data_IF_208340832999
#
_entry.id   IF_208340832999
#
_cell.length_a   1.000
_cell.length_b   1.000
_cell.length_c   1.000
_cell.angle_alpha   90.00
_cell.angle_beta   90.00
_cell.angle_gamma   90.00
#
_symmetry.space_group_name_H-M   'P 1'
#
loop_
_entity.id
_entity.type
_entity.pdbx_description
1 polymer ?
#
# COMPACT_ATOMS: atom_id res chain seq x y z
N UNK A 1 62.34 1.60 -0.01
CA UNK A 1 61.10 1.87 0.97
C UNK A 1 59.94 1.52 0.01
N UNK A 2 59.78 0.93 0.91
CA UNK A 2 57.63 0.21 0.58
C UNK A 2 56.73 1.35 1.07
N UNK A 3 55.98 1.93 0.11
CA UNK A 3 54.64 2.79 -0.55
C UNK A 3 53.66 2.09 0.47
N UNK A 4 53.43 2.38 1.24
CA UNK A 4 51.86 1.87 1.91
C UNK A 4 50.84 2.77 1.25
N UNK A 5 50.20 2.57 0.39
CA UNK A 5 48.63 2.81 0.31
C UNK A 5 47.58 2.52 1.27
N UNK A 6 46.97 3.28 1.62
CA UNK A 6 46.05 3.01 2.03
C UNK A 6 44.70 3.49 1.26
N UNK A 7 43.77 1.90 1.08
CA UNK A 7 42.45 2.63 0.24
C UNK A 7 40.85 2.28 1.62
N UNK A 8 40.67 3.77 1.84
CA UNK A 8 39.75 4.00 2.71
C UNK A 8 38.41 3.15 1.66
N UNK A 9 38.07 1.89 2.14
CA UNK A 9 36.60 1.31 1.65
C UNK A 9 35.64 1.89 2.06
N UNK A 10 35.19 2.89 1.70
CA UNK A 10 33.67 3.87 2.11
C UNK A 10 32.61 2.70 1.94
N UNK A 11 32.01 2.18 2.88
CA UNK A 11 30.73 1.31 2.99
C UNK A 11 29.63 1.71 2.55
N UNK A 12 29.25 1.70 1.47
CA UNK A 12 28.03 2.23 1.68
C UNK A 12 26.60 1.65 1.92
N UNK A 13 26.45 1.65 3.39
CA UNK A 13 25.47 0.90 4.11
C UNK A 13 24.47 1.79 3.26
N UNK A 14 23.54 0.40 2.21
CA UNK A 14 22.31 0.79 1.65
C UNK A 14 21.34 0.16 2.58
N UNK A 15 21.04 1.29 3.17
CA UNK A 15 19.39 1.19 3.69
C UNK A 15 18.78 0.12 2.92
N UNK A 16 18.68 -1.00 3.24
CA UNK A 16 16.99 -1.77 2.87
C UNK A 16 16.04 -1.12 3.70
N UNK A 17 15.23 -0.63 3.35
CA UNK A 17 14.07 0.22 3.51
C UNK A 17 13.17 -1.05 3.79
N UNK A 18 13.29 -1.50 4.87
CA UNK A 18 12.52 -2.97 4.71
C UNK A 18 11.29 -2.42 5.53
N UNK A 19 10.56 -2.58 4.36
CA UNK A 19 9.00 -1.87 4.03
C UNK A 19 8.48 -2.96 5.44
N UNK A 20 8.03 -2.75 6.56
CA UNK A 20 7.03 -3.62 7.41
C UNK A 20 5.44 -3.57 7.04
N UNK A 21 5.37 -3.76 5.71
CA UNK A 21 3.50 -4.09 5.23
C UNK A 21 3.35 -5.13 5.63
N UNK A 22 2.29 -5.24 6.72
CA UNK A 22 1.10 -6.60 6.67
C UNK A 22 0.27 -6.33 5.43
N UNK A 23 -0.88 -7.11 6.26
CA UNK A 23 -1.36 -7.30 4.43
C UNK A 23 -3.33 -6.31 5.21
N UNK A 24 -4.12 -6.03 4.38
CA UNK A 24 -5.36 -5.78 4.74
C UNK A 24 -6.43 -6.10 3.65
N UNK A 25 -7.78 -6.36 3.97
CA UNK A 25 -8.63 -6.96 3.37
C UNK A 25 -9.00 -6.43 2.67
N UNK A 26 -9.27 -7.20 1.34
CA UNK A 26 -9.93 -6.51 0.36
C UNK A 26 -11.26 -5.97 0.19
N UNK A 27 -11.88 -7.24 0.63
CA UNK A 27 -13.46 -6.60 0.82
C UNK A 27 -14.15 -6.07 1.97
N UNK A 28 -13.23 -5.76 3.12
CA UNK A 28 -13.90 -4.97 4.03
C UNK A 28 -13.02 -3.81 4.22
N UNK A 29 -12.40 -3.18 3.41
CA UNK A 29 -11.89 -2.01 3.46
C UNK A 29 -11.26 -1.74 2.10
N UNK A 30 -11.15 -2.08 1.02
CA UNK A 30 -11.13 -1.41 -0.05
C UNK A 30 -11.94 -1.58 -1.02
N UNK A 31 -12.98 -2.49 -0.96
CA UNK A 31 -14.34 -2.25 -1.95
C UNK A 31 -15.19 -2.12 -1.46
N UNK A 32 -15.40 -1.34 -0.02
CA UNK A 32 -16.20 0.01 -0.19
C UNK A 32 -15.65 1.18 -0.78
N UNK A 33 -14.37 1.47 -0.61
CA UNK A 33 -13.55 2.70 -1.09
C UNK A 33 -13.87 2.73 -2.74
N UNK A 34 -13.56 1.79 -3.27
CA UNK A 34 -13.97 1.40 -4.86
C UNK A 34 -15.63 1.90 -5.26
N UNK A 35 -16.30 1.34 -4.17
CA UNK A 35 -17.86 1.33 -4.77
C UNK A 35 -17.83 2.98 -4.45
N UNK A 36 -17.15 4.04 -3.85
CA UNK A 36 -17.32 5.39 -3.96
C UNK A 36 -17.62 6.09 -5.35
N UNK A 37 -16.93 5.04 -6.61
CA UNK A 37 -17.00 5.44 -7.82
C UNK A 37 -17.25 3.96 -8.47
N UNK A 38 -19.23 4.06 -8.63
CA UNK A 38 -19.04 2.50 -8.99
C UNK A 38 -18.86 2.25 -10.08
N UNK A 39 -19.33 3.39 -11.28
CA UNK A 39 -18.98 2.77 -13.09
C UNK A 39 -17.73 2.31 -12.92
N UNK A 40 -16.69 3.09 -12.34
CA UNK A 40 -15.11 1.88 -12.07
C UNK A 40 -14.83 1.02 -11.91
N UNK A 41 -15.24 1.11 -10.08
CA UNK A 41 -15.42 -0.12 -9.37
C UNK A 41 -15.95 -1.60 -10.44
N UNK A 42 -17.01 -1.59 -10.73
CA UNK A 42 -17.85 -2.53 -11.98
C UNK A 42 -17.05 -2.73 -13.03
N UNK A 43 -16.51 -1.73 -13.78
CA UNK A 43 -15.29 -1.87 -14.97
C UNK A 43 -14.21 -2.71 -14.69
N UNK A 44 -13.49 -2.07 -12.83
CA UNK A 44 -12.53 -2.59 -12.50
C UNK A 44 -12.57 -4.04 -12.21
N UNK A 45 -13.63 -4.82 -11.63
CA UNK A 45 -14.19 -5.79 -10.59
C UNK A 45 -14.76 -6.94 -11.65
N UNK A 46 -15.33 -6.71 -12.94
CA UNK A 46 -15.19 -7.24 -14.22
C UNK A 46 -14.21 -7.62 -14.59
N UNK A 47 -13.30 -6.61 -14.68
CA UNK A 47 -12.02 -7.12 -15.50
C UNK A 47 -10.72 -7.84 -14.56
N UNK A 48 -10.62 -7.74 -13.52
CA UNK A 48 -9.67 -8.05 -12.82
C UNK A 48 -9.99 -9.11 -11.76
N UNK A 49 -9.58 -10.23 -11.68
CA UNK A 49 -8.80 -10.95 -10.39
C UNK A 49 -7.94 -10.40 -9.79
N UNK A 50 -7.86 -10.03 -8.35
CA UNK A 50 -7.17 -9.47 -7.04
C UNK A 50 -6.96 -10.38 -6.17
N UNK A 51 -5.37 -10.25 -6.12
CA UNK A 51 -4.85 -11.46 -4.75
C UNK A 51 -5.83 -11.10 -3.70
N UNK A 52 -5.64 -11.84 -2.60
CA UNK A 52 -6.33 -11.63 -1.26
C UNK A 52 -5.04 -10.58 -0.20
N UNK A 53 -3.64 -10.63 -0.55
CA UNK A 53 -2.94 -9.70 0.09
C UNK A 53 -3.02 -8.81 -0.39
N UNK A 54 -3.60 -7.77 0.08
CA UNK A 54 -3.67 -6.26 -0.21
C UNK A 54 -2.37 -5.37 0.61
N UNK A 55 -0.92 -5.15 0.10
CA UNK A 55 -0.42 -4.40 0.46
C UNK A 55 -0.64 -2.74 0.90
N UNK A 56 -1.51 -2.46 1.57
CA UNK A 56 -1.40 -0.74 2.35
C UNK A 56 0.22 -0.69 2.90
N UNK A 57 0.54 0.92 1.58
CA UNK A 57 1.39 1.01 2.29
C UNK A 57 1.53 2.36 3.34
N UNK A 58 1.67 1.77 4.41
CA UNK A 58 1.77 2.16 6.29
C UNK A 58 2.82 2.99 6.10
N UNK A 59 2.79 4.10 5.17
CA UNK A 59 3.99 5.50 5.57
C UNK A 59 3.42 6.42 6.89
N UNK A 60 2.32 5.59 7.76
CA UNK A 60 2.24 5.91 9.08
C UNK A 60 3.35 4.74 9.87
N UNK A 61 4.00 5.96 10.94
CA UNK A 61 4.55 4.93 12.11
C UNK A 61 2.92 4.42 12.92
N UNK A 62 2.91 4.70 13.88
CA UNK A 62 2.13 4.57 14.96
C UNK A 62 0.90 5.24 14.98
N UNK A 63 -0.22 4.62 14.82
CA UNK A 63 -1.86 5.04 14.16
C UNK A 63 -2.84 4.20 15.07
N UNK A 64 -2.47 3.61 15.96
CA UNK A 64 -3.47 3.00 16.98
C UNK A 64 -4.47 3.62 17.80
N UNK A 65 -4.60 5.43 17.35
CA UNK A 65 -5.77 6.14 17.70
C UNK A 65 -6.83 6.25 16.48
N UNK A 66 -6.44 5.55 15.62
CA UNK A 66 -7.77 5.20 14.52
C UNK A 66 -8.10 3.94 14.24
N UNK A 67 -7.68 2.59 15.52
CA UNK A 67 -7.79 1.62 15.49
C UNK A 67 -6.65 0.71 14.45
N UNK A 68 -6.09 1.70 14.13
CA UNK A 68 -4.35 0.93 13.83
C UNK A 68 -5.08 0.55 12.25
N UNK A 69 -6.10 1.09 11.76
CA UNK A 69 -6.62 0.65 10.35
C UNK A 69 -5.37 1.34 9.73
N UNK A 70 -4.80 0.43 8.47
CA UNK A 70 -4.10 1.49 7.30
C UNK A 70 -5.24 2.21 6.35
N UNK A 71 -4.42 3.43 6.09
CA UNK A 71 -4.72 3.94 4.95
C UNK A 71 -4.18 3.43 4.00
N UNK A 72 -4.86 4.15 2.73
CA UNK A 72 -4.04 4.39 1.64
C UNK A 72 -2.90 4.83 1.13
N UNK A 73 -2.20 4.84 -0.45
CA UNK A 73 -2.52 4.00 -1.18
C UNK A 73 -2.66 2.85 -0.55
N UNK A 74 -3.53 1.63 -1.91
CA UNK A 74 -3.43 0.05 -1.73
C UNK A 74 -2.99 -0.36 -2.82
N UNK A 75 -1.95 -1.30 -2.61
CA UNK A 75 -1.26 -1.88 -3.66
C UNK A 75 -1.49 -3.12 -4.00
N UNK A 76 -2.04 -3.85 -4.52
CA UNK A 76 -2.67 -5.39 -5.02
C UNK A 76 -2.18 -5.86 -5.82
N UNK A 77 -1.78 -7.26 -6.34
CA UNK A 77 -1.51 -7.70 -7.58
C UNK A 77 -2.95 -8.18 -8.07
N UNK A 78 -3.02 -7.82 -9.57
CA UNK A 78 -4.10 -8.58 -10.34
C UNK A 78 -3.58 -9.12 -11.49
N UNK A 79 -4.84 -10.33 -12.11
CA UNK A 79 -4.82 -10.89 -13.19
C UNK A 79 -6.18 -9.96 -14.05
N UNK A 80 -6.38 -10.40 -15.51
CA UNK A 80 -7.80 -10.69 -15.66
C UNK A 80 -7.80 -11.75 -15.89
N UNK A 81 -9.27 -11.96 -15.59
CA UNK A 81 -10.05 -12.76 -14.78
C UNK A 81 -10.31 -14.30 -16.28
N UNK A 82 -10.07 -13.67 -17.58
CA UNK A 82 -9.80 -14.45 -18.38
C UNK A 82 -8.03 -15.06 -18.97
N UNK A 83 -7.18 -15.18 -17.56
CA UNK A 83 -6.04 -15.08 -17.89
C UNK A 83 -5.71 -16.28 -17.33
N UNK A 84 -5.07 -17.09 -18.08
CA UNK A 84 -4.95 -18.40 -17.77
C UNK A 84 -3.19 -18.03 -16.48
N UNK A 85 -2.78 -17.10 -16.95
CA UNK A 85 -1.46 -16.65 -16.19
C UNK A 85 -1.60 -16.37 -14.80
N UNK A 86 -0.31 -16.21 -13.91
CA UNK A 86 -0.51 -15.91 -12.69
C UNK A 86 -0.40 -14.36 -12.97
N UNK A 87 -0.30 -13.41 -11.29
CA UNK A 87 -0.59 -12.04 -11.12
C UNK A 87 -0.08 -11.36 -12.25
N UNK A 88 -0.13 -10.33 -13.18
CA UNK A 88 0.52 -9.61 -14.11
C UNK A 88 0.44 -8.24 -13.74
N UNK A 89 -0.67 -7.33 -13.05
CA UNK A 89 -0.34 -6.68 -12.93
C UNK A 89 -0.44 -5.94 -11.51
N UNK A 90 0.23 -4.94 -11.09
CA UNK A 90 0.17 -4.21 -9.80
C UNK A 90 -0.46 -3.13 -10.21
N UNK A 91 -1.87 -3.28 -9.09
CA UNK A 91 -2.33 -2.10 -8.87
C UNK A 91 -2.56 -1.20 -7.78
N UNK A 92 -2.36 0.04 -7.74
CA UNK A 92 -2.80 0.84 -6.85
C UNK A 92 -3.49 1.74 -6.69
N UNK A 93 -4.30 1.66 -6.02
CA UNK A 93 -5.84 2.46 -5.30
C UNK A 93 -5.52 3.55 -4.55
N UNK A 94 -5.43 5.10 -4.87
CA UNK A 94 -5.09 5.91 -4.57
C UNK A 94 -6.16 6.49 -4.11
N UNK A 95 -5.98 7.30 -2.85
CA UNK A 95 -7.06 7.72 -2.11
C UNK A 95 -6.48 8.96 -1.65
N UNK A 96 -7.32 9.89 -1.45
CA UNK A 96 -7.32 11.33 -0.35
C UNK A 96 -7.96 11.26 0.81
N UNK A 97 -7.64 11.98 1.46
CA UNK A 97 -7.30 11.39 3.65
C UNK A 97 -8.07 13.35 3.30
N UNK A 98 -9.09 13.06 4.36
CA UNK A 98 -9.72 14.36 5.27
C UNK A 98 -10.06 14.09 6.47
N UNK A 99 -9.01 14.86 7.34
CA UNK A 99 -9.08 14.31 9.39
C UNK A 99 -9.98 15.56 9.87
N UNK A 100 -10.59 14.98 10.46
CA UNK A 100 -11.65 15.72 11.08
C UNK A 100 -11.09 15.85 13.07
N UNK A 101 -11.52 16.56 13.35
CA UNK A 101 -12.25 17.29 14.69
C UNK A 101 -13.13 16.39 15.54
N UNK A 102 -13.90 16.56 16.60
CA UNK A 102 -15.04 16.18 17.28
C UNK A 102 -16.19 16.84 16.96
N UNK A 103 -15.93 17.80 16.86
CA UNK A 103 -16.73 19.01 15.96
C UNK A 103 -17.14 19.11 14.31
N UNK A 104 -16.88 18.02 13.87
CA UNK A 104 -16.84 17.92 12.07
C UNK A 104 -16.04 18.99 11.64
N UNK A 105 -15.31 19.77 12.55
CA UNK A 105 -14.23 20.77 11.58
C UNK A 105 -12.88 19.68 10.86
N UNK A 106 -13.09 20.59 9.75
CA UNK A 106 -11.85 19.81 8.82
C UNK A 106 -10.10 20.22 9.58
N UNK A 107 -9.37 19.19 9.71
CA UNK A 107 -8.40 19.76 10.48
C UNK A 107 -6.87 19.51 8.79
N UNK A 108 -5.96 20.59 9.09
CA UNK A 108 -5.02 20.38 7.94
C UNK A 108 -4.30 19.05 7.81
N UNK A 109 -3.84 18.27 6.85
CA UNK A 109 -3.46 17.21 6.95
C UNK A 109 -1.77 17.49 6.96
N UNK A 110 -1.36 18.54 6.26
CA UNK A 110 -0.03 18.90 6.02
C UNK A 110 0.17 20.48 6.74
N UNK A 111 0.83 20.51 7.51
CA UNK A 111 1.82 21.62 7.57
C UNK A 111 1.84 22.47 6.16
N UNK A 112 2.45 23.60 6.36
CA UNK A 112 2.85 24.70 5.65
C UNK A 112 4.11 24.18 4.76
N UNK A 113 5.19 23.40 5.53
CA UNK A 113 6.45 22.21 5.04
C UNK A 113 5.81 21.24 4.40
N UNK A 114 4.28 21.20 3.97
CA UNK A 114 4.21 20.02 3.76
C UNK A 114 4.48 18.51 4.72
N UNK A 115 4.55 18.71 6.16
CA UNK A 115 5.00 17.56 6.84
C UNK A 115 3.58 17.16 7.52
N UNK A 116 3.23 15.82 7.57
CA UNK A 116 2.31 15.56 8.03
C UNK A 116 1.96 15.42 9.43
N UNK A 117 1.13 16.39 9.75
CA UNK A 117 1.05 16.77 11.28
C UNK A 117 -0.58 16.81 11.75
N UNK A 118 -1.42 16.97 10.78
CA UNK A 118 -2.93 16.90 10.93
C UNK A 118 -3.02 15.26 11.72
N UNK A 119 -2.91 14.49 11.30
CA UNK A 119 -2.96 12.83 11.27
C UNK A 119 -2.72 12.77 13.51
N UNK A 120 -1.26 13.65 13.85
CA UNK A 120 -0.83 13.84 14.59
C UNK A 120 -1.64 15.01 15.80
N UNK A 121 -2.69 15.34 15.24
CA UNK A 121 -3.42 16.47 16.22
C UNK A 121 -4.20 15.90 17.42
N UNK A 122 -3.76 16.31 18.28
CA UNK A 122 -4.83 15.73 19.41
C UNK A 122 -6.10 15.98 19.64
N UNK A 123 -6.52 16.93 18.77
CA UNK A 123 -8.24 17.03 18.13
C UNK A 123 -8.51 16.54 17.63
N UNK A 124 -7.87 15.73 16.26
CA UNK A 124 -8.14 14.77 15.42
C UNK A 124 -8.70 13.39 16.07
N UNK A 125 -10.38 13.38 15.78
CA UNK A 125 -11.07 12.17 16.17
C UNK A 125 -11.72 11.06 14.96
N UNK A 126 -11.46 11.60 13.66
CA UNK A 126 -12.00 10.96 12.69
C UNK A 126 -11.29 11.04 11.56
N UNK A 127 -11.34 10.01 10.76
CA UNK A 127 -10.54 9.93 9.26
C UNK A 127 -11.49 9.76 8.41
N UNK A 128 -11.63 10.15 7.08
CA UNK A 128 -12.35 9.99 6.10
C UNK A 128 -11.42 9.66 4.75
N UNK A 129 -11.38 8.56 4.22
CA UNK A 129 -10.79 8.22 2.78
C UNK A 129 -11.67 7.88 1.78
N UNK A 130 -11.16 9.01 0.51
CA UNK A 130 -11.75 9.21 -0.52
C UNK A 130 -11.00 8.37 -1.78
N UNK A 131 -11.70 7.78 -3.16
CA UNK A 131 -10.62 7.24 -3.56
C UNK A 131 -10.75 8.18 -4.89
N UNK A 132 -9.49 9.07 -4.93
CA UNK A 132 -8.79 9.68 -5.96
C UNK A 132 -8.46 8.88 -7.12
N UNK A 133 -7.52 7.84 -7.52
CA UNK A 133 -7.12 7.46 -8.56
C UNK A 133 -6.95 5.85 -8.51
N UNK A 134 -6.86 5.22 -9.65
CA UNK A 134 -6.05 3.87 -10.17
C UNK A 134 -5.09 4.00 -10.54
N UNK A 135 -3.86 3.50 -10.23
CA UNK A 135 -2.44 3.36 -11.26
C UNK A 135 -2.67 1.81 -11.67
N UNK A 136 -2.15 1.27 -12.69
CA UNK A 136 -1.60 0.14 -13.24
C UNK A 136 -0.56 -0.03 -13.67
N UNK A 137 0.18 -1.04 -13.54
CA UNK A 137 1.41 -1.35 -13.26
C UNK A 137 1.65 -2.65 -13.86
N UNK A 138 2.46 -3.09 -15.07
CA UNK A 138 3.13 -4.41 -14.99
C UNK A 138 3.91 -4.97 -14.12
N UNK A 139 3.43 -5.83 -12.93
CA UNK A 139 4.12 -6.66 -12.54
C UNK A 139 5.04 -7.37 -13.32
N UNK A 140 6.11 -7.49 -12.82
CA UNK A 140 7.56 -7.75 -12.81
C UNK A 140 8.08 -8.84 -11.90
N UNK A 141 7.71 -10.42 -11.63
CA UNK A 141 8.21 -10.96 -10.55
C UNK A 141 9.85 -10.77 -10.48
N UNK A 142 10.13 -10.12 -9.42
CA UNK A 142 11.91 -10.09 -9.08
C UNK A 142 12.11 -11.43 -8.48
N UNK A 143 13.23 -11.91 -9.37
CA UNK A 143 13.59 -12.94 -9.09
C UNK A 143 14.58 -13.28 -7.75
N UNK A 144 14.29 -12.70 -7.12
CA UNK A 144 15.05 -12.61 -5.93
C UNK A 144 13.73 -13.39 -4.81
N UNK A 145 12.71 -13.07 -4.96
CA UNK A 145 11.40 -13.73 -3.98
C UNK A 145 11.82 -15.61 -4.31
N UNK A 146 12.51 -15.92 -5.04
CA UNK A 146 12.55 -17.17 -5.16
C UNK A 146 12.45 -18.40 -3.89
N UNK A 147 12.14 -17.60 -3.01
CA UNK A 147 12.05 -18.90 -1.26
C UNK A 147 10.71 -18.46 -1.32
N UNK A 148 9.90 -17.75 -1.85
CA UNK A 148 8.33 -18.23 -1.39
C UNK A 148 7.53 -19.19 -2.51
N UNK A 149 7.36 -20.22 -2.24
CA UNK A 149 6.78 -20.72 -3.07
C UNK A 149 5.21 -20.37 -2.87
N UNK A 150 4.33 -19.69 -3.52
CA UNK A 150 3.30 -19.73 -3.57
C UNK A 150 1.86 -20.75 -4.35
N UNK A 151 2.90 -21.49 -5.23
CA UNK A 151 2.09 -22.93 -5.74
C UNK A 151 1.76 -24.36 -4.57
N UNK A 152 2.10 -24.29 -3.61
CA UNK A 152 1.66 -25.40 -2.90
C UNK A 152 -0.13 -25.46 -3.02
N UNK A 153 -0.68 -26.02 -3.81
CA UNK A 153 -2.00 -26.86 -3.51
C UNK A 153 -1.43 -28.02 -3.06
N UNK A 154 -2.20 -28.12 -2.06
CA UNK A 154 -2.35 -29.34 -1.00
C UNK A 154 -2.44 -30.59 -2.09
N UNK A 155 -1.29 -32.01 -1.98
CA UNK A 155 -2.19 -32.75 -2.89
C UNK A 155 -3.64 -33.62 -1.77
N UNK A 156 -4.29 -33.31 -2.65
CA UNK A 156 -5.35 -34.62 -1.99
C UNK A 156 -4.87 -35.56 -2.05
N UNK A 157 -5.32 -36.41 -0.42
CA UNK A 157 -4.90 -37.82 -0.41
C UNK A 157 -6.01 -38.00 0.77
#
# INVERSE_FOLDING_TARGET
MKRIIILTISAFLGISLAFAGGSVSFDEQLLPILKQNKEFSDAILSTFDFNASVYGQSDFGDHTRFGGERLGPYTLLAKPKSSKSGWIFEVTINTRWTIYDANGNQIPLRDESGKMTGIFDPKATRIEETFESIELKPYKENKLNQGMDLTREAPLG
#
